data_IF_158959573673
#
_entry.id   IF_158959573673
#
_cell.length_a   1.000
_cell.length_b   1.000
_cell.length_c   1.000
_cell.angle_alpha   90.00
_cell.angle_beta   90.00
_cell.angle_gamma   90.00
#
_symmetry.space_group_name_H-M   'P 1'
#
loop_
_entity.id
_entity.type
_entity.pdbx_description
1 polymer ?
#
# COMPACT_ATOMS: atom_id res chain seq x y z
N UNK A 1 -7.26 -1.18 -26.27
CA UNK A 1 -6.50 -1.01 -24.39
C UNK A 1 -6.12 -2.66 -24.39
N UNK A 2 -5.07 -2.39 -24.46
CA UNK A 2 -3.88 -3.42 -24.03
C UNK A 2 -4.39 -3.99 -22.16
N UNK A 3 -5.01 -5.18 -21.74
CA UNK A 3 -5.50 -5.10 -20.47
C UNK A 3 -3.82 -5.47 -19.97
N UNK A 4 -3.72 -4.46 -18.70
CA UNK A 4 -2.71 -4.45 -17.96
C UNK A 4 -2.22 -6.28 -17.85
N UNK A 5 -3.34 -7.24 -17.81
CA UNK A 5 -3.01 -8.62 -17.57
C UNK A 5 -3.99 -9.75 -18.64
N UNK A 6 -3.38 -8.69 -20.08
CA UNK A 6 -3.78 -9.96 -21.36
C UNK A 6 -3.02 -11.56 -21.15
N UNK A 7 -2.45 -11.58 -20.34
CA UNK A 7 -1.87 -13.28 -19.91
C UNK A 7 -2.39 -13.55 -18.50
N UNK A 8 -2.94 -12.47 -17.97
CA UNK A 8 -3.42 -13.37 -16.63
C UNK A 8 -4.87 -13.25 -16.31
N UNK A 9 -6.02 -13.64 -17.44
CA UNK A 9 -7.42 -13.85 -17.61
C UNK A 9 -7.59 -14.99 -16.78
N UNK A 10 -8.33 -15.70 -16.04
CA UNK A 10 -8.54 -17.13 -15.71
C UNK A 10 -8.81 -17.74 -16.79
N UNK A 11 -8.86 -17.39 -17.82
CA UNK A 11 -8.92 -18.52 -18.82
C UNK A 11 -7.53 -19.03 -19.11
N UNK A 12 -6.24 -18.06 -18.90
CA UNK A 12 -5.09 -18.48 -19.12
C UNK A 12 -4.45 -19.14 -18.22
N UNK A 13 -5.18 -19.06 -17.05
CA UNK A 13 -4.27 -20.17 -15.72
C UNK A 13 -4.04 -21.81 -15.85
N UNK A 14 -4.34 -21.96 -17.07
CA UNK A 14 -3.76 -23.46 -17.16
C UNK A 14 -3.55 -24.13 -15.50
N UNK A 15 -4.20 -24.31 -14.71
CA UNK A 15 -4.00 -24.75 -13.87
C UNK A 15 -2.60 -23.93 -12.47
N UNK A 16 -2.01 -22.51 -13.14
CA UNK A 16 -0.95 -21.85 -12.13
C UNK A 16 -1.74 -20.48 -11.58
N UNK A 17 -1.45 -19.79 -10.63
CA UNK A 17 -1.35 -19.03 -10.16
C UNK A 17 -0.11 -18.41 -10.23
N UNK A 18 -0.76 -16.64 -11.28
CA UNK A 18 0.46 -16.05 -12.11
C UNK A 18 1.38 -15.47 -10.94
N UNK A 19 3.02 -15.00 -11.42
CA UNK A 19 3.29 -14.75 -10.63
C UNK A 19 3.06 -13.14 -10.49
N UNK A 20 3.41 -12.68 -9.22
CA UNK A 20 3.40 -10.97 -8.89
C UNK A 20 5.34 -10.69 -9.54
N UNK A 21 4.43 -10.11 -10.60
CA UNK A 21 5.99 -9.10 -11.75
C UNK A 21 6.76 -8.51 -10.67
N UNK A 22 6.50 -7.16 -10.04
CA UNK A 22 6.76 -6.62 -9.24
C UNK A 22 7.72 -7.26 -8.16
N UNK A 23 7.28 -8.37 -7.82
CA UNK A 23 8.25 -9.06 -6.89
C UNK A 23 8.83 -9.80 -7.56
N UNK A 24 8.82 -10.49 -8.70
CA UNK A 24 9.77 -10.90 -9.49
C UNK A 24 10.95 -10.68 -9.83
N UNK A 25 10.52 -8.91 -10.34
CA UNK A 25 11.81 -7.73 -10.40
C UNK A 25 12.37 -7.82 -8.95
N UNK A 26 11.85 -7.08 -8.03
CA UNK A 26 12.48 -6.61 -6.89
C UNK A 26 13.05 -7.45 -6.36
N UNK A 27 12.71 -8.88 -5.50
CA UNK A 27 13.55 -9.57 -4.87
C UNK A 27 15.15 -9.64 -5.72
N UNK A 28 15.38 -10.31 -6.75
CA UNK A 28 16.45 -10.92 -7.02
C UNK A 28 17.59 -8.95 -6.84
N UNK A 29 16.98 -8.07 -7.38
CA UNK A 29 17.79 -6.56 -7.05
C UNK A 29 18.24 -6.11 -5.80
N UNK A 30 17.69 -7.10 -5.27
CA UNK A 30 18.07 -6.35 -3.62
C UNK A 30 19.05 -7.11 -3.01
N UNK A 31 19.15 -8.47 -3.57
CA UNK A 31 20.43 -9.27 -3.77
C UNK A 31 21.29 -8.70 -4.22
N UNK A 32 21.37 -7.78 -5.05
CA UNK A 32 22.57 -6.82 -5.92
C UNK A 32 23.63 -6.18 -4.59
N UNK A 33 22.56 -5.92 -3.66
CA UNK A 33 23.25 -4.77 -2.57
C UNK A 33 23.99 -3.63 -2.82
N UNK A 34 23.10 -3.10 -3.86
CA UNK A 34 23.41 -1.63 -4.91
C UNK A 34 23.66 -0.75 -3.61
N UNK A 35 24.89 0.07 -3.92
CA UNK A 35 24.94 1.21 -2.67
C UNK A 35 23.87 2.52 -2.28
N UNK A 36 23.29 2.46 -3.31
CA UNK A 36 21.95 3.87 -3.28
C UNK A 36 20.97 2.71 -3.36
N UNK A 37 20.13 2.81 -2.17
CA UNK A 37 18.81 2.32 -2.80
C UNK A 37 17.78 3.00 -2.59
N UNK A 38 17.12 3.68 -4.17
CA UNK A 38 15.49 4.83 -3.50
C UNK A 38 14.40 3.30 -3.85
N UNK A 39 14.74 2.41 -3.68
CA UNK A 39 13.67 1.48 -3.89
C UNK A 39 12.48 1.06 -3.23
N UNK A 40 12.98 1.52 -2.36
CA UNK A 40 12.19 1.06 -0.25
C UNK A 40 10.84 1.52 -0.62
N UNK A 41 9.24 0.49 -0.15
CA UNK A 41 8.56 0.91 0.12
C UNK A 41 7.76 1.24 1.59
N UNK A 42 8.74 1.36 2.45
CA UNK A 42 8.67 2.14 3.72
C UNK A 42 9.79 2.59 4.34
N UNK A 43 8.92 2.87 5.27
CA UNK A 43 9.99 3.87 6.22
C UNK A 43 11.34 3.37 6.49
N UNK A 44 12.22 3.96 6.98
CA UNK A 44 13.50 3.43 7.43
C UNK A 44 13.47 3.71 9.18
N UNK A 45 12.95 3.28 10.24
CA UNK A 45 13.41 3.67 11.31
C UNK A 45 13.98 2.17 12.30
N UNK A 46 14.78 2.56 13.23
CA UNK A 46 15.10 1.46 14.18
C UNK A 46 14.58 1.60 15.60
N UNK A 47 13.96 1.04 15.43
CA UNK A 47 13.17 0.56 16.54
C UNK A 47 13.75 -0.28 18.08
N UNK A 48 14.20 0.59 19.07
CA UNK A 48 14.74 -0.26 20.16
C UNK A 48 13.73 -1.18 21.12
N UNK A 49 13.80 -2.68 20.13
CA UNK A 49 12.96 -3.32 20.63
C UNK A 49 13.26 -3.91 22.10
N UNK A 50 14.81 -3.92 21.98
CA UNK A 50 15.31 -4.45 23.84
C UNK A 50 15.08 -3.37 24.38
N UNK A 51 14.87 -2.09 24.42
CA UNK A 51 14.48 -1.40 25.23
C UNK A 51 12.98 -1.38 25.71
N UNK A 52 12.27 -1.52 25.06
CA UNK A 52 10.93 -1.43 24.96
C UNK A 52 10.09 -3.01 25.82
N UNK A 53 10.87 -3.98 25.50
CA UNK A 53 10.28 -5.22 25.75
C UNK A 53 11.19 -5.98 26.95
N UNK A 54 12.90 -5.47 27.21
CA UNK A 54 13.38 -6.08 28.12
C UNK A 54 13.64 -7.65 27.68
N UNK A 55 13.91 -8.21 28.66
CA UNK A 55 13.86 -10.12 28.82
C UNK A 55 12.66 -10.71 28.62
N UNK A 56 11.71 -9.55 27.92
CA UNK A 56 10.14 -10.45 27.75
C UNK A 56 10.12 -10.48 26.34
N UNK A 57 11.02 -10.38 25.26
CA UNK A 57 11.37 -10.61 24.16
C UNK A 57 11.51 -12.38 24.13
N UNK A 58 12.26 -12.95 25.05
CA UNK A 58 12.73 -14.19 24.86
C UNK A 58 11.72 -15.08 25.67
N UNK A 59 10.44 -14.15 26.21
CA UNK A 59 9.42 -14.94 27.10
C UNK A 59 8.27 -16.32 25.72
N UNK A 60 8.92 -16.56 24.66
CA UNK A 60 8.20 -17.31 23.77
C UNK A 60 6.84 -18.37 24.09
N UNK A 61 7.58 -19.31 25.30
CA UNK A 61 6.66 -19.96 25.75
C UNK A 61 5.37 -19.49 26.67
N UNK A 62 5.25 -18.22 27.25
CA UNK A 62 3.57 -17.53 27.70
C UNK A 62 3.11 -17.50 26.58
N UNK A 63 1.75 -17.41 26.82
CA UNK A 63 0.84 -17.35 25.98
C UNK A 63 0.64 -15.52 26.07
N UNK A 64 0.72 -14.85 24.81
CA UNK A 64 0.91 -13.37 24.83
C UNK A 64 -0.21 -12.51 25.41
N UNK A 65 -1.54 -12.94 25.64
CA UNK A 65 -2.14 -12.29 26.38
C UNK A 65 -2.35 -12.21 27.79
N UNK A 66 -0.98 -12.93 28.45
CA UNK A 66 -0.91 -13.01 29.84
C UNK A 66 -0.69 -11.35 31.06
N UNK A 67 0.16 -10.69 29.89
CA UNK A 67 1.31 -9.87 30.64
C UNK A 67 0.83 -8.45 29.46
N UNK A 68 0.40 -8.21 28.46
CA UNK A 68 0.36 -7.29 27.61
C UNK A 68 -1.53 -7.09 27.32
N UNK A 69 -0.91 -6.02 27.15
CA UNK A 69 -2.37 -5.09 26.26
C UNK A 69 -2.81 -5.58 25.31
N UNK A 70 -3.53 -5.94 24.87
CA UNK A 70 -4.45 -6.46 23.72
C UNK A 70 -4.25 -5.00 22.86
N UNK A 71 -3.28 -6.09 21.76
CA UNK A 71 -3.44 -4.74 20.38
C UNK A 71 -4.73 -4.13 20.03
N UNK A 72 -6.04 -5.04 19.62
CA UNK A 72 -6.96 -4.53 19.16
C UNK A 72 -7.63 -3.63 20.39
N UNK A 73 -7.39 -3.65 21.37
CA UNK A 73 -8.00 -2.59 22.38
C UNK A 73 -6.83 -0.96 22.20
N UNK A 74 -5.98 -1.16 21.91
CA UNK A 74 -4.84 -0.16 21.17
C UNK A 74 -5.52 0.24 20.47
N UNK A 75 -5.60 -0.30 19.00
CA UNK A 75 -5.94 0.01 17.77
C UNK A 75 -7.51 0.91 18.01
N UNK A 76 -8.36 -0.16 18.66
CA UNK A 76 -9.86 0.46 18.50
C UNK A 76 -10.00 1.81 19.24
N UNK A 77 -8.89 1.94 20.74
CA UNK A 77 -8.61 3.04 21.19
C UNK A 77 -8.12 4.28 20.50
N UNK A 78 -7.56 4.00 18.72
CA UNK A 78 -7.09 5.13 18.29
C UNK A 78 -7.81 5.39 17.29
N UNK A 79 -8.75 4.14 16.88
CA UNK A 79 -9.70 4.41 15.76
C UNK A 79 -10.74 5.01 16.11
N UNK A 80 -11.19 5.26 17.52
CA UNK A 80 -12.78 5.37 17.68
C UNK A 80 -13.64 4.36 18.18
N UNK A 81 -13.65 3.18 17.73
CA UNK A 81 -14.30 1.84 17.52
C UNK A 81 -14.18 1.04 18.40
N UNK A 82 -15.60 0.02 18.80
CA UNK A 82 -14.99 -1.20 20.13
C UNK A 82 -13.79 -2.52 18.84
N UNK A 83 -13.02 -2.93 20.19
CA UNK A 83 -12.02 -3.58 19.83
C UNK A 83 -13.02 -4.45 19.22
N UNK A 84 -14.44 -5.57 19.18
CA UNK A 84 -15.36 -6.64 18.05
C UNK A 84 -15.06 -5.58 16.78
N UNK A 85 -14.83 -4.35 16.31
CA UNK A 85 -14.15 -3.85 15.26
C UNK A 85 -13.39 -4.54 15.00
N UNK A 86 -12.39 -5.13 15.75
CA UNK A 86 -10.88 -5.35 14.85
C UNK A 86 -10.56 -6.62 14.70
N UNK A 87 -10.08 -6.89 13.54
CA UNK A 87 -8.84 -8.57 13.27
C UNK A 87 -7.71 -7.84 13.14
N UNK A 88 -6.81 -8.58 14.13
CA UNK A 88 -5.57 -8.72 13.97
C UNK A 88 -4.75 -9.83 12.85
N UNK A 89 -4.23 -9.10 11.84
CA UNK A 89 -3.34 -10.47 10.73
C UNK A 89 -1.78 -10.26 10.51
N UNK A 90 -1.32 -11.24 10.08
CA UNK A 90 0.17 -11.14 9.89
C UNK A 90 0.25 -10.44 8.51
N UNK A 91 0.09 -8.91 8.59
CA UNK A 91 0.43 -7.89 8.25
C UNK A 91 -0.58 -7.38 7.05
N UNK A 92 -0.60 -6.12 6.24
CA UNK A 92 -1.53 -5.94 5.43
C UNK A 92 -2.10 -6.74 3.88
N UNK A 93 -1.04 -7.53 3.48
CA UNK A 93 -1.15 -8.84 2.67
C UNK A 93 -2.09 -9.40 2.77
N UNK A 94 -1.98 -10.13 4.10
CA UNK A 94 -2.83 -11.25 4.63
C UNK A 94 -4.18 -10.64 4.82
N UNK A 95 -4.31 -9.04 5.36
CA UNK A 95 -5.35 -8.46 5.11
C UNK A 95 -6.39 -8.45 4.04
N UNK A 96 -5.59 -8.19 3.05
CA UNK A 96 -6.25 -7.76 1.60
C UNK A 96 -6.88 -8.95 1.47
N UNK A 97 -6.13 -10.47 1.54
CA UNK A 97 -7.01 -11.80 1.37
C UNK A 97 -7.93 -11.73 2.28
N UNK A 98 -7.86 -11.82 3.30
CA UNK A 98 -8.99 -11.91 4.65
C UNK A 98 -10.30 -10.95 3.82
N UNK A 99 -10.31 -9.50 3.72
CA UNK A 99 -11.11 -8.80 4.09
C UNK A 99 -11.60 -9.09 2.31
N UNK A 100 -10.94 -9.54 1.15
CA UNK A 100 -11.63 -9.66 0.24
C UNK A 100 -12.36 -11.36 0.40
N UNK A 101 -11.87 -12.33 0.62
CA UNK A 101 -12.42 -13.55 1.49
C UNK A 101 -14.30 -13.29 2.22
N UNK A 102 -13.29 -12.07 3.32
CA UNK A 102 -14.96 -11.79 3.80
C UNK A 102 -16.00 -11.21 2.90
N UNK A 103 -15.46 -10.13 2.14
CA UNK A 103 -16.74 -9.56 1.51
C UNK A 103 -17.44 -10.63 0.69
N UNK A 104 -16.40 -11.43 -0.55
CA UNK A 104 -16.95 -12.37 -1.00
C UNK A 104 -18.39 -13.25 0.09
N UNK A 105 -17.59 -13.95 1.20
CA UNK A 105 -18.40 -14.76 2.24
C UNK A 105 -20.04 -13.73 2.57
N UNK A 106 -19.74 -11.77 2.81
CA UNK A 106 -20.82 -11.70 2.96
C UNK A 106 -22.04 -11.68 1.81
N UNK A 107 -21.65 -11.42 0.90
CA UNK A 107 -22.43 -11.33 -0.56
C UNK A 107 -22.83 -12.52 -1.36
N UNK A 108 -22.39 -13.86 -0.87
CA UNK A 108 -22.38 -15.23 -2.04
C UNK A 108 -23.51 -15.56 -2.13
N UNK A 109 -24.35 -15.60 -0.79
CA UNK A 109 -25.89 -15.93 -0.81
C UNK A 109 -26.54 -14.98 -1.72
N UNK A 110 -26.37 -13.91 -2.04
CA UNK A 110 -27.14 -12.70 -2.38
C UNK A 110 -27.22 -12.40 -3.44
N UNK A 111 -25.82 -13.07 -4.18
CA UNK A 111 -25.01 -13.15 -5.94
C UNK A 111 -25.83 -13.92 -6.27
N UNK A 112 -26.67 -13.73 -7.62
CA UNK A 112 -26.99 -14.72 -8.53
C UNK A 112 -25.40 -14.59 -9.33
N UNK A 113 -25.01 -15.74 -9.65
CA UNK A 113 -23.71 -15.80 -10.54
C UNK A 113 -22.04 -15.37 -10.66
N UNK A 114 -21.64 -14.37 -11.02
CA UNK A 114 -20.51 -14.00 -10.93
C UNK A 114 -20.47 -13.26 -10.17
N UNK A 115 -19.36 -13.28 -9.33
CA UNK A 115 -18.54 -11.74 -8.30
C UNK A 115 -17.46 -11.11 -8.31
N UNK A 116 -18.30 -9.85 -9.09
CA UNK A 116 -17.12 -9.07 -9.63
C UNK A 116 -16.45 -8.72 -9.21
N UNK A 117 -15.13 -7.93 -8.99
CA UNK A 117 -14.71 -7.42 -8.60
C UNK A 117 -13.45 -6.27 -8.65
N UNK A 118 -13.98 -4.94 -8.40
CA UNK A 118 -13.26 -3.90 -9.22
C UNK A 118 -12.24 -3.81 -8.49
N UNK A 119 -10.75 -3.64 -8.77
CA UNK A 119 -9.51 -3.24 -8.59
C UNK A 119 -8.98 -2.04 -9.00
N UNK A 120 -8.45 -0.98 -8.72
CA UNK A 120 -7.80 -0.05 -9.32
C UNK A 120 -6.48 -0.36 -9.88
N UNK A 121 -6.08 1.35 -11.19
CA UNK A 121 -4.67 0.76 -11.91
C UNK A 121 -3.79 1.90 -11.64
N UNK A 122 -2.32 2.81 -11.31
CA UNK A 122 -2.02 1.59 -10.86
C UNK A 122 -1.88 1.46 -9.46
N UNK A 123 -1.29 0.40 -8.56
CA UNK A 123 -1.77 0.05 -7.73
C UNK A 123 -0.81 -1.27 -7.01
N UNK A 124 -0.23 -1.23 -5.66
CA UNK A 124 0.40 -2.42 -4.98
C UNK A 124 -0.25 -3.91 -6.23
N UNK A 125 0.62 -4.68 -6.79
CA UNK A 125 0.43 -5.73 -7.25
C UNK A 125 -0.84 -7.12 -6.81
N UNK A 126 -0.33 -7.09 -4.97
CA UNK A 126 -0.93 -8.20 -4.47
C UNK A 126 -2.30 -7.67 -4.48
N UNK A 127 -2.87 -6.58 -4.39
CA UNK A 127 -4.55 -6.13 -4.73
C UNK A 127 -5.30 -6.74 -5.63
N UNK A 128 -4.99 -6.51 -7.06
CA UNK A 128 -5.46 -7.04 -8.09
C UNK A 128 -5.40 -8.33 -7.84
N UNK A 129 -4.02 -9.17 -7.85
CA UNK A 129 -3.88 -10.54 -7.94
C UNK A 129 -4.60 -10.91 -7.07
N UNK A 130 -5.06 -10.57 -5.51
CA UNK A 130 -5.90 -11.54 -4.36
C UNK A 130 -7.14 -11.34 -5.49
N UNK A 131 -7.76 -10.64 -6.41
CA UNK A 131 -9.16 -10.36 -6.66
C UNK A 131 -8.95 -11.38 -7.91
N UNK A 132 -7.78 -11.40 -8.49
CA UNK A 132 -7.60 -12.71 -9.68
C UNK A 132 -7.65 -13.97 -9.33
N UNK A 133 -7.48 -13.88 -8.09
CA UNK A 133 -7.31 -15.70 -7.75
C UNK A 133 -8.79 -16.01 -7.23
N UNK A 134 -9.55 -14.78 -6.32
CA UNK A 134 -10.39 -15.14 -5.50
C UNK A 134 -11.80 -14.86 -6.19
N UNK A 135 -11.88 -13.57 -6.88
CA UNK A 135 -13.20 -13.06 -7.77
C UNK A 135 -13.72 -14.06 -9.29
N UNK A 136 -14.55 -13.90 -9.46
CA UNK A 136 -14.98 -14.84 -11.15
C UNK A 136 -15.11 -13.64 -11.69
N UNK A 137 -14.58 -12.20 -11.59
CA UNK A 137 -14.24 -11.74 -12.95
C UNK A 137 -13.54 -10.11 -11.92
N UNK A 138 -12.42 -9.54 -12.98
CA UNK A 138 -11.92 -8.47 -12.57
C UNK A 138 -12.44 -7.33 -13.11
N UNK A 139 -12.53 -6.08 -13.01
CA UNK A 139 -13.00 -4.71 -13.66
C UNK A 139 -11.46 -3.98 -13.15
N UNK A 140 -10.58 -3.46 -14.01
CA UNK A 140 -9.87 -2.37 -13.39
C UNK A 140 -10.05 -1.08 -14.03
N UNK A 141 -10.33 -0.21 -12.92
CA UNK A 141 -10.55 1.28 -12.87
C UNK A 141 -9.32 2.03 -12.83
N UNK A 142 -9.33 2.63 -13.91
CA UNK A 142 -7.89 3.60 -13.46
C UNK A 142 -7.85 4.86 -12.59
N UNK A 143 -6.86 5.03 -12.03
CA UNK A 143 -6.09 6.50 -11.29
C UNK A 143 -5.70 7.05 -12.58
N UNK A 144 -5.96 9.13 -11.75
CA UNK A 144 -5.59 9.53 -13.19
C UNK A 144 -4.64 10.66 -12.54
N UNK A 145 -3.10 10.56 -13.14
CA UNK A 145 -2.32 11.91 -12.09
C UNK A 145 -3.19 12.68 -11.95
N UNK A 146 -1.99 13.49 -11.38
CA UNK A 146 -2.56 15.44 -10.80
C UNK A 146 -2.48 16.37 -12.28
N UNK A 147 -3.31 16.80 -12.65
CA UNK A 147 -3.48 17.89 -13.73
C UNK A 147 -2.57 19.33 -13.09
N UNK A 148 -2.36 19.17 -11.54
CA UNK A 148 -1.48 20.47 -11.03
C UNK A 148 -0.89 19.96 -10.23
N UNK A 149 0.31 20.68 -9.95
CA UNK A 149 1.53 20.31 -8.40
C UNK A 149 0.55 20.03 -7.34
N UNK A 150 -0.16 19.29 -7.42
CA UNK A 150 -1.07 18.95 -5.85
C UNK A 150 -1.19 17.40 -6.01
N UNK A 151 -0.26 16.91 -5.29
CA UNK A 151 -0.34 15.36 -4.89
C UNK A 151 -1.24 14.51 -4.97
N UNK A 152 -2.22 15.01 -5.82
CA UNK A 152 -3.59 14.39 -5.75
C UNK A 152 -4.35 13.39 -6.94
N UNK A 153 -4.84 12.10 -6.76
CA UNK A 153 -5.07 11.28 -7.87
C UNK A 153 -6.44 11.65 -7.51
N UNK A 154 -7.39 11.27 -9.40
CA UNK A 154 -8.30 11.94 -9.53
C UNK A 154 -8.72 10.53 -10.56
N UNK A 155 -10.00 10.18 -10.48
CA UNK A 155 -10.69 9.49 -11.15
C UNK A 155 -11.72 9.68 -12.53
N UNK A 156 -11.63 8.51 -13.19
CA UNK A 156 -12.58 9.25 -14.27
C UNK A 156 -14.15 8.54 -14.11
N UNK A 157 -14.89 9.49 -13.82
CA UNK A 157 -16.11 9.26 -13.54
C UNK A 157 -17.16 8.44 -13.91
N UNK A 158 -17.11 8.34 -15.56
CA UNK A 158 -17.91 7.53 -15.93
C UNK A 158 -17.13 5.92 -16.32
N UNK A 159 -16.06 5.96 -16.28
CA UNK A 159 -15.32 5.12 -16.48
C UNK A 159 -15.47 3.94 -15.05
N UNK A 160 -15.48 4.77 -13.56
CA UNK A 160 -16.17 4.02 -12.14
C UNK A 160 -16.96 4.03 -12.05
N UNK A 161 -18.21 4.35 -12.17
CA UNK A 161 -19.21 4.65 -11.91
C UNK A 161 -20.03 2.92 -13.15
N UNK A 162 -19.45 2.85 -14.45
CA UNK A 162 -19.20 1.53 -15.33
C UNK A 162 -19.39 0.41 -14.15
N UNK A 163 -17.90 0.69 -13.87
CA UNK A 163 -17.50 -0.53 -13.06
C UNK A 163 -18.13 -0.80 -11.89
N UNK A 164 -18.50 0.36 -11.14
CA UNK A 164 -19.29 0.48 -9.71
C UNK A 164 -20.97 -0.33 -9.93
N UNK A 165 -21.39 0.05 -11.21
CA UNK A 165 -23.00 -0.52 -11.56
C UNK A 165 -22.59 -2.38 -11.85
N UNK A 166 -21.59 -2.70 -12.64
CA UNK A 166 -21.16 -4.23 -12.68
C UNK A 166 -20.20 -5.03 -11.44
N UNK A 167 -19.53 -4.45 -10.27
CA UNK A 167 -19.25 -5.04 -9.17
C UNK A 167 -19.85 -5.24 -8.19
N UNK A 168 -19.35 -5.89 -7.49
CA UNK A 168 -20.50 -6.44 -6.02
C UNK A 168 -19.15 -5.42 -4.95
N UNK A 169 -17.24 -5.79 -5.45
CA UNK A 169 -16.46 -5.06 -4.25
C UNK A 169 -15.57 -4.40 -4.68
N UNK A 170 -15.62 -3.06 -4.19
CA UNK A 170 -14.23 -2.05 -5.05
C UNK A 170 -12.91 -2.49 -3.99
N UNK A 171 -11.81 -2.62 -4.73
CA UNK A 171 -10.60 -2.21 -4.26
C UNK A 171 -9.69 -1.50 -4.44
N UNK A 172 -9.20 -0.49 -3.29
CA UNK A 172 -8.58 1.28 -3.11
C UNK A 172 -7.63 1.25 -2.72
N UNK A 173 -6.81 2.03 -2.81
CA UNK A 173 -5.40 2.79 -1.87
C UNK A 173 -5.61 4.28 -1.56
N UNK A 174 -5.80 4.75 -0.93
CA UNK A 174 -6.45 6.02 -0.81
C UNK A 174 -5.24 7.03 -0.93
N UNK A 175 -4.30 6.88 -0.35
CA UNK A 175 -2.73 7.00 -0.30
C UNK A 175 -1.72 5.99 -1.24
N UNK A 176 -2.02 6.28 -2.79
CA UNK A 176 -1.34 5.16 -3.56
C UNK A 176 -0.11 4.90 -3.76
N UNK A 177 0.34 3.51 -4.38
CA UNK A 177 1.31 3.05 -4.56
C UNK A 177 1.63 2.73 -5.93
N UNK A 178 2.53 3.51 -6.46
CA UNK A 178 3.62 4.13 -6.20
C UNK A 178 3.61 5.70 -5.91
N UNK A 179 2.56 6.23 -6.14
CA UNK A 179 3.22 7.15 -6.65
C UNK A 179 3.29 8.37 -5.08
N UNK A 180 2.55 8.36 -3.68
CA UNK A 180 2.55 9.01 -2.77
C UNK A 180 1.24 10.03 -3.06
N UNK A 181 0.19 10.13 -4.07
CA UNK A 181 -0.02 10.96 -4.23
C UNK A 181 -1.77 10.45 -3.34
N UNK A 182 -2.75 11.35 -2.96
CA UNK A 182 -3.91 11.32 -2.16
C UNK A 182 -5.01 11.24 -2.81
N UNK A 183 -5.53 10.05 -2.56
CA UNK A 183 -6.98 10.32 -3.63
C UNK A 183 -7.72 11.67 -2.92
N UNK A 184 -7.87 12.62 -4.32
CA UNK A 184 -9.07 13.30 -3.86
C UNK A 184 -10.03 13.47 -3.32
N UNK A 185 -10.59 15.00 -2.27
CA UNK A 185 -11.50 14.58 -1.48
C UNK A 185 -13.22 14.26 -2.29
N UNK A 186 -13.60 15.27 -3.18
CA UNK A 186 -14.29 15.08 -4.21
C UNK A 186 -14.84 13.37 -4.48
N UNK A 187 -13.41 13.04 -4.86
CA UNK A 187 -13.40 11.33 -5.52
C UNK A 187 -13.96 10.74 -4.68
N UNK A 188 -13.27 10.62 -3.60
CA UNK A 188 -13.47 9.83 -2.51
C UNK A 188 -15.49 9.64 -1.90
N UNK A 189 -15.24 11.53 -1.65
CA UNK A 189 -16.93 11.20 -1.51
C UNK A 189 -17.88 10.75 -2.49
N UNK A 190 -17.60 10.92 -3.57
CA UNK A 190 -18.76 10.69 -4.70
C UNK A 190 -18.11 8.69 -4.67
N UNK A 191 -17.02 8.16 -4.66
CA UNK A 191 -16.98 6.84 -4.52
C UNK A 191 -17.90 6.20 -3.53
N UNK A 192 -17.74 6.81 -2.24
CA UNK A 192 -18.50 6.60 -0.83
C UNK A 192 -19.91 6.30 -1.41
N UNK A 193 -20.75 7.60 -2.30
CA UNK A 193 -22.20 8.14 -2.45
C UNK A 193 -22.13 6.78 -3.16
N UNK A 194 -21.60 6.52 -4.76
CA UNK A 194 -21.85 5.47 -5.42
C UNK A 194 -21.69 3.94 -5.02
N UNK A 195 -20.98 3.61 -4.09
CA UNK A 195 -20.49 2.42 -3.27
C UNK A 195 -22.52 2.16 -2.36
N UNK A 196 -22.32 3.02 -1.61
CA UNK A 196 -24.19 2.96 -1.44
C UNK A 196 -24.97 2.79 -2.14
N UNK A 197 -25.19 3.45 -3.51
CA UNK A 197 -26.18 3.62 -4.25
C UNK A 197 -26.05 2.38 -4.96
N UNK A 198 -24.57 1.38 -5.03
CA UNK A 198 -24.89 0.43 -5.86
C UNK A 198 -24.94 -1.34 -5.32
N UNK A 199 -24.64 -0.98 -3.56
CA UNK A 199 -24.67 -1.63 -2.45
C UNK A 199 -23.12 -2.56 -2.53
N UNK A 200 -22.44 -1.76 -2.93
CA UNK A 200 -20.70 -2.40 -2.76
C UNK A 200 -20.05 -2.11 -1.97
N UNK A 201 -19.29 -3.57 -1.54
CA UNK A 201 -18.51 -3.63 -0.66
C UNK A 201 -16.73 -2.88 -1.41
N UNK A 202 -16.86 -1.88 -0.48
CA UNK A 202 -15.21 -0.91 -0.47
C UNK A 202 -14.20 -1.62 0.44
N UNK A 203 -12.72 -2.18 0.12
CA UNK A 203 -12.10 -2.40 0.70
C UNK A 203 -10.94 -1.59 0.57
N UNK A 204 -10.50 -0.48 1.44
CA UNK A 204 -9.20 0.07 1.27
C UNK A 204 -7.67 -0.52 2.21
N UNK A 205 -6.83 -0.77 1.32
CA UNK A 205 -5.65 -0.66 1.94
C UNK A 205 -4.85 0.50 2.60
N UNK A 206 -5.08 0.65 3.28
CA UNK A 206 -4.99 2.26 4.07
C UNK A 206 -3.21 2.16 4.67
N UNK A 207 -2.22 1.83 4.25
CA UNK A 207 -1.30 1.16 4.92
C UNK A 207 0.11 2.23 4.93
N UNK A 208 -0.71 3.32 4.14
CA UNK A 208 -0.21 4.47 4.50
C UNK A 208 -0.67 5.87 5.10
N UNK A 209 -2.16 5.87 5.37
CA UNK A 209 -2.65 6.68 5.48
C UNK A 209 -2.34 6.98 7.04
N UNK A 210 -2.16 5.84 8.13
CA UNK A 210 -2.37 6.31 9.57
C UNK A 210 -1.11 7.47 9.73
N UNK A 211 0.36 7.72 9.33
CA UNK A 211 0.78 8.76 9.35
C UNK A 211 0.50 9.90 9.13
N UNK A 212 -0.99 9.96 8.07
CA UNK A 212 -1.39 11.27 7.84
C UNK A 212 -2.76 11.54 8.50
N UNK A 213 -3.29 11.29 9.46
CA UNK A 213 -4.59 11.37 10.26
C UNK A 213 -5.10 12.88 9.48
N UNK A 214 -3.99 13.50 10.02
CA UNK A 214 -4.16 15.06 10.00
C UNK A 214 -4.81 15.44 8.84
N UNK A 215 -4.72 14.83 7.44
CA UNK A 215 -5.28 15.23 6.02
C UNK A 215 -6.69 14.79 5.87
N UNK A 216 -7.52 15.32 5.46
CA UNK A 216 -9.00 14.46 5.56
C UNK A 216 -9.27 13.89 5.03
N UNK A 217 -8.50 14.02 3.43
CA UNK A 217 -8.29 12.75 2.38
C UNK A 217 -8.23 11.28 2.79
N UNK A 218 -7.50 11.45 4.07
CA UNK A 218 -6.62 10.15 4.50
C UNK A 218 -7.89 9.79 5.97
N UNK A 219 -8.74 10.09 6.17
CA UNK A 219 -9.75 9.40 6.30
C UNK A 219 -9.79 8.11 6.73
N UNK A 220 -10.13 7.41 7.15
CA UNK A 220 -9.74 5.50 6.72
C UNK A 220 -11.11 5.60 6.45
N UNK A 221 -11.41 4.69 5.63
CA UNK A 221 -12.39 3.95 5.10
C UNK A 221 -13.81 3.49 5.98
N UNK A 222 -13.40 2.77 6.85
CA UNK A 222 -14.13 2.24 7.66
C UNK A 222 -15.16 3.39 8.90
N UNK A 223 -14.86 4.78 8.39
CA UNK A 223 -15.82 5.49 9.48
C UNK A 223 -17.12 5.96 8.46
N UNK A 224 -17.22 5.53 7.69
CA UNK A 224 -18.38 5.44 6.74
C UNK A 224 -19.69 4.59 6.57
N UNK A 225 -19.12 3.30 7.55
CA UNK A 225 -20.45 2.66 7.84
C UNK A 225 -20.19 0.86 7.49
N UNK A 226 -20.86 0.10 7.05
CA UNK A 226 -20.67 -1.16 7.47
C UNK A 226 -20.47 -1.76 6.09
N UNK A 227 -20.57 -1.01 5.22
CA UNK A 227 -20.11 -1.86 3.59
C UNK A 227 -18.59 -1.57 3.54
N UNK A 228 -17.64 -1.09 4.71
CA UNK A 228 -16.41 -0.81 4.03
C UNK A 228 -15.50 -1.31 5.19
N UNK A 229 -14.46 -1.28 4.56
CA UNK A 229 -13.42 -2.37 5.41
C UNK A 229 -11.89 -1.72 5.21
N UNK A 230 -11.29 -1.50 6.13
CA UNK A 230 -9.86 -0.66 6.12
C UNK A 230 -9.06 -1.72 6.96
N UNK A 231 -7.85 -2.06 5.71
CA UNK A 231 -6.62 -2.22 6.18
C UNK A 231 -5.50 -1.81 6.30
N UNK A 232 -4.63 -2.02 7.70
CA UNK A 232 -3.53 -1.16 8.05
C UNK A 232 -2.47 -1.91 8.28
N UNK A 233 -1.36 -1.73 8.43
CA UNK A 233 0.25 -2.15 8.98
C UNK A 233 1.06 -1.52 9.22
N UNK A 234 1.92 -2.44 10.26
CA UNK A 234 2.65 -1.35 11.22
C UNK A 234 4.12 -1.80 10.09
N UNK A 235 4.02 -2.40 9.21
CA UNK A 235 4.72 -2.98 8.23
C UNK A 235 5.60 -1.79 7.38
N UNK A 236 4.61 -0.36 6.67
CA UNK A 236 5.14 0.30 5.70
C UNK A 236 5.64 1.69 6.67
N UNK A 237 5.08 2.68 7.24
CA UNK A 237 5.12 3.82 7.58
C UNK A 237 6.10 3.71 8.99
N UNK A 238 5.98 2.72 9.71
CA UNK A 238 6.00 2.05 11.25
C UNK A 238 7.03 1.25 11.20
N UNK A 239 8.01 1.19 10.23
CA UNK A 239 9.02 0.34 9.45
C UNK A 239 9.40 -1.19 10.62
N UNK A 240 8.77 -1.42 10.73
CA UNK A 240 8.47 -3.31 11.38
C UNK A 240 7.53 -3.70 10.39
N UNK A 241 8.13 -4.14 9.33
CA UNK A 241 8.41 -5.19 7.86
C UNK A 241 8.16 -6.16 8.40
N UNK A 242 9.27 -6.64 9.25
CA UNK A 242 9.30 -8.16 9.72
C UNK A 242 8.49 -8.78 10.84
N UNK A 243 7.78 -8.28 11.43
CA UNK A 243 7.38 -8.86 12.55
C UNK A 243 5.51 -8.77 11.72
N UNK A 244 5.34 -8.46 10.69
CA UNK A 244 4.05 -9.37 9.84
C UNK A 244 2.90 -8.98 10.96
N UNK A 245 2.67 -7.72 11.44
CA UNK A 245 1.41 -7.45 12.55
C UNK A 245 0.52 -6.35 11.17
N UNK A 246 -0.84 -6.42 11.37
CA UNK A 246 -1.30 -5.75 10.82
C UNK A 246 -3.11 -6.00 11.43
N UNK A 247 -3.81 -5.31 10.51
CA UNK A 247 -5.60 -5.57 11.17
C UNK A 247 -6.45 -5.16 10.14
N UNK A 248 -7.11 -5.31 10.45
CA UNK A 248 -8.85 -4.85 9.43
C UNK A 248 -9.85 -4.22 10.74
N UNK A 249 -10.48 -3.25 9.83
CA UNK A 249 -11.35 -2.52 10.74
C UNK A 249 -12.77 -2.73 9.91
N UNK A 250 -13.82 -2.85 10.30
CA UNK A 250 -15.15 -2.92 10.08
C UNK A 250 -16.31 -3.02 11.26
N UNK A 251 -17.50 -3.02 10.37
CA UNK A 251 -18.84 -3.46 11.66
C UNK A 251 -18.30 -5.01 12.48
N UNK A 252 -18.86 -5.47 13.66
CA UNK A 252 -18.33 -6.15 14.10
C UNK A 252 -19.01 -7.40 13.67
N UNK A 253 -20.18 -7.56 12.74
CA UNK A 253 -20.66 -8.37 11.54
C UNK A 253 -19.69 -9.25 11.08
N UNK A 254 -18.64 -8.52 10.05
CA UNK A 254 -17.83 -8.26 9.08
C UNK A 254 -17.01 -8.69 9.76
N UNK A 255 -16.25 -8.27 11.12
CA UNK A 255 -15.23 -8.75 11.58
C UNK A 255 -15.45 -10.11 11.83
N UNK A 256 -16.74 -10.55 12.60
CA UNK A 256 -16.98 -12.04 12.73
C UNK A 256 -16.55 -13.10 11.91
N UNK A 257 -17.16 -12.29 10.58
CA UNK A 257 -17.00 -13.33 9.37
C UNK A 257 -15.42 -13.59 9.08
N UNK A 258 -14.64 -12.54 9.06
CA UNK A 258 -12.89 -11.83 9.13
C UNK A 258 -12.10 -13.16 9.74
N UNK A 259 -12.62 -13.42 11.03
CA UNK A 259 -12.09 -13.42 12.72
C UNK A 259 -12.22 -15.50 12.09
N UNK A 260 -13.30 -15.90 11.48
CA UNK A 260 -13.61 -17.20 11.26
C UNK A 260 -12.80 -17.54 10.16
N UNK A 261 -12.46 -16.86 8.84
CA UNK A 261 -11.87 -17.23 7.82
C UNK A 261 -10.07 -17.12 8.70
N UNK A 262 -9.58 -16.42 9.50
CA UNK A 262 -8.66 -15.74 9.89
C UNK A 262 -8.15 -17.31 10.88
N UNK A 263 -9.13 -17.58 11.66
CA UNK A 263 -8.60 -18.92 12.52
C UNK A 263 -8.77 -20.13 11.34
N UNK A 264 -9.00 -20.39 10.49
CA UNK A 264 -8.86 -21.38 9.48
C UNK A 264 -7.82 -21.26 8.55
N UNK A 265 -7.25 -20.34 8.13
CA UNK A 265 -6.02 -20.43 7.70
C UNK A 265 -4.82 -20.12 8.12
N UNK A 266 -4.82 -19.12 9.18
CA UNK A 266 -3.52 -18.83 10.10
C UNK A 266 -3.59 -19.47 11.34
N UNK A 267 -4.85 -19.74 11.90
CA UNK A 267 -5.01 -20.31 13.41
C UNK A 267 -5.02 -18.99 14.37
N UNK A 268 -3.42 -18.88 14.98
CA UNK A 268 -3.37 -17.43 15.57
C UNK A 268 -1.89 -16.79 15.59
N UNK A 269 -2.07 -15.76 16.13
CA UNK A 269 -0.91 -14.72 16.28
C UNK A 269 0.38 -15.42 17.23
N UNK A 270 1.57 -14.88 16.41
CA UNK A 270 2.98 -15.31 17.13
C UNK A 270 2.98 -14.61 18.14
N UNK A 271 3.20 -14.85 19.53
CA UNK A 271 3.27 -14.23 20.35
C UNK A 271 4.39 -13.28 20.71
N UNK A 272 5.54 -13.02 20.07
CA UNK A 272 6.37 -11.84 19.57
C UNK A 272 5.85 -11.18 19.48
N UNK A 273 5.70 -11.15 17.89
CA UNK A 273 5.00 -10.83 17.59
C UNK A 273 3.78 -9.61 18.27
N UNK A 274 2.87 -10.31 18.64
CA UNK A 274 2.13 -9.20 19.10
C UNK A 274 2.63 -8.69 20.85
N UNK A 275 3.66 -8.77 21.76
CA UNK A 275 4.38 -8.65 22.21
C UNK A 275 4.98 -7.17 21.68
N UNK A 276 5.34 -7.42 20.61
CA UNK A 276 6.46 -6.03 19.64
C UNK A 276 5.28 -5.19 19.57
N UNK A 277 4.25 -5.68 18.92
CA UNK A 277 3.33 -5.12 18.23
C UNK A 277 2.47 -3.76 19.53
N UNK A 278 2.34 -4.34 20.65
CA UNK A 278 1.46 -3.98 21.77
C UNK A 278 2.18 -2.99 22.26
N UNK A 279 3.41 -3.19 22.48
CA UNK A 279 4.22 -1.80 22.49
C UNK A 279 4.84 -0.65 21.86
N UNK A 280 4.83 -1.17 20.33
CA UNK A 280 4.97 -0.56 19.31
C UNK A 280 3.73 0.53 19.06
N UNK A 281 2.68 0.29 18.71
CA UNK A 281 0.88 0.58 19.00
C UNK A 281 1.44 2.04 19.95
N UNK A 282 1.80 1.70 20.88
CA UNK A 282 1.88 3.04 22.37
C UNK A 282 2.51 4.45 22.06
N UNK A 283 3.62 4.04 21.28
CA UNK A 283 5.31 4.78 20.67
C UNK A 283 4.74 5.69 19.41
N UNK A 284 3.40 4.83 18.44
CA UNK A 284 3.59 5.24 16.91
C UNK A 284 3.85 6.73 16.60
N UNK A 285 3.42 8.13 17.10
CA UNK A 285 3.92 8.98 17.10
C UNK A 285 5.19 9.83 17.30
N UNK A 286 6.61 8.56 17.32
CA UNK A 286 7.46 8.77 17.69
C UNK A 286 8.41 8.76 16.32
N UNK A 287 7.38 7.71 15.42
CA UNK A 287 7.75 7.36 14.11
C UNK A 287 7.21 8.83 13.18
N UNK A 288 6.15 9.32 13.77
CA UNK A 288 4.84 10.22 12.58
C UNK A 288 6.18 11.44 12.92
N UNK A 289 6.75 11.80 14.11
CA UNK A 289 7.63 12.66 13.53
C UNK A 289 9.13 12.94 12.93
N UNK A 290 9.51 11.40 12.53
CA UNK A 290 10.28 11.00 11.71
C UNK A 290 10.35 10.98 10.65
N UNK A 291 9.24 11.05 9.87
CA UNK A 291 8.80 10.85 8.62
C UNK A 291 8.59 11.91 8.47
N UNK A 292 8.11 13.34 9.24
CA UNK A 292 7.61 14.48 8.55
C UNK A 292 9.22 15.37 8.77
N UNK A 293 9.77 15.01 9.81
CA UNK A 293 11.91 15.63 9.35
C UNK A 293 12.12 14.98 7.93
N UNK A 294 11.84 13.50 7.49
CA UNK A 294 12.72 12.57 6.53
C UNK A 294 12.18 13.50 5.16
N UNK A 295 10.78 14.07 5.62
CA UNK A 295 10.18 14.49 4.32
C UNK A 295 10.28 16.07 4.12
N UNK A 296 10.54 16.61 4.77
CA UNK A 296 11.32 18.36 5.23
C UNK A 296 12.66 18.49 4.87
N UNK A 297 13.58 17.41 5.09
CA UNK A 297 14.99 17.29 4.36
C UNK A 297 14.95 16.95 3.18
N UNK A 298 13.99 15.49 3.24
CA UNK A 298 14.34 14.65 1.73
C UNK A 298 14.05 15.58 0.20
N UNK A 299 12.39 15.81 0.51
CA UNK A 299 11.42 16.36 -0.71
C UNK A 299 12.09 17.17 -1.86
N UNK A 300 13.07 18.44 -0.47
CA UNK A 300 13.40 19.47 -1.44
C UNK A 300 14.67 19.14 -2.40
N UNK A 301 15.74 18.78 -2.12
CA UNK A 301 16.55 18.32 -2.60
C UNK A 301 16.08 17.17 -3.98
N UNK A 302 15.26 16.58 -3.48
CA UNK A 302 14.99 15.26 -4.79
C UNK A 302 14.41 16.56 -5.86
N UNK A 303 13.07 17.32 -5.39
CA UNK A 303 13.03 18.64 -6.30
C UNK A 303 13.61 18.78 -7.09
N UNK A 304 14.86 19.63 -6.52
CA UNK A 304 15.72 20.72 -7.06
C UNK A 304 16.50 19.87 -8.40
N UNK A 305 16.57 18.13 -8.11
CA UNK A 305 17.12 17.34 -9.06
C UNK A 305 16.52 17.31 -10.12
N UNK A 306 14.92 16.94 -9.93
CA UNK A 306 13.82 16.79 -10.72
C UNK A 306 13.79 18.10 -11.77
N UNK A 307 13.31 19.32 -11.51
CA UNK A 307 14.06 20.40 -12.01
C UNK A 307 14.83 20.95 -12.37
N UNK A 308 16.29 20.80 -12.32
CA UNK A 308 17.58 20.62 -13.28
C UNK A 308 17.10 20.03 -14.40
N UNK A 309 17.02 18.70 -14.67
CA UNK A 309 16.24 17.81 -15.79
C UNK A 309 14.96 18.16 -16.28
N UNK A 310 14.69 19.53 -15.58
CA UNK A 310 13.61 19.65 -16.73
C UNK A 310 12.07 18.87 -16.45
N UNK A 311 11.94 18.04 -15.42
CA UNK A 311 11.38 17.19 -15.28
C UNK A 311 9.64 17.66 -13.51
N UNK A 312 8.77 17.74 -14.86
CA UNK A 312 8.05 18.61 -14.06
C UNK A 312 7.04 17.08 -12.86
N UNK A 313 7.11 17.91 -11.29
CA UNK A 313 7.01 16.74 -10.64
C UNK A 313 5.89 17.00 -9.59
N UNK A 314 4.75 16.44 -9.64
CA UNK A 314 3.89 16.47 -8.98
C UNK A 314 3.88 15.47 -7.56
N UNK A 315 4.96 16.47 -6.54
CA UNK A 315 5.47 16.03 -5.38
C UNK A 315 4.03 15.70 -4.46
N UNK A 316 4.55 14.00 -4.03
CA UNK A 316 3.51 13.13 -2.89
C UNK A 316 2.96 13.83 -1.97
N UNK A 317 1.75 13.72 -1.62
CA UNK A 317 1.05 14.22 -0.14
C UNK A 317 0.87 13.45 1.09
N UNK A 318 1.38 12.51 1.08
CA UNK A 318 1.65 10.70 1.80
C UNK A 318 2.37 9.98 1.51
N UNK A 319 2.19 8.98 2.12
CA UNK A 319 3.36 7.96 1.54
C UNK A 319 4.84 7.99 2.17
N UNK A 320 5.53 6.98 1.72
CA UNK A 320 7.13 7.33 1.97
C UNK A 320 8.00 7.27 0.65
N UNK A 321 7.36 7.93 -0.33
CA UNK A 321 7.71 7.31 -2.13
C UNK A 321 6.72 8.24 -2.80
N UNK A 322 7.91 8.46 -3.94
CA UNK A 322 7.20 9.65 -5.06
C UNK A 322 7.29 8.89 -6.42
N UNK A 323 6.74 9.42 -7.45
CA UNK A 323 7.11 8.78 -8.53
C UNK A 323 7.25 10.17 -9.36
N UNK A 324 8.05 10.00 -10.24
CA UNK A 324 8.29 11.26 -11.80
C UNK A 324 7.91 10.59 -12.99
N UNK A 325 7.61 11.14 -14.18
CA UNK A 325 7.91 10.92 -15.47
C UNK A 325 9.45 10.60 -16.28
N UNK A 326 9.40 10.69 -16.57
CA UNK A 326 11.20 10.31 -17.45
C UNK A 326 10.88 11.25 -18.46
N UNK A 327 11.75 12.06 -19.05
CA UNK A 327 11.77 12.59 -20.22
C UNK A 327 11.66 11.71 -21.48
N UNK A 328 10.79 12.48 -22.49
CA UNK A 328 11.02 11.75 -23.75
C UNK A 328 10.70 10.23 -23.93
N UNK A 329 9.32 10.03 -22.87
CA UNK A 329 8.76 8.99 -22.93
C UNK A 329 10.07 7.55 -22.63
N UNK A 330 11.08 7.96 -21.96
CA UNK A 330 12.04 6.91 -21.69
C UNK A 330 11.62 5.49 -20.98
N UNK A 331 11.89 4.39 -21.45
CA UNK A 331 11.77 3.65 -20.71
C UNK A 331 11.92 3.37 -19.60
N UNK A 332 11.48 3.12 -18.29
CA UNK A 332 11.75 2.87 -17.26
C UNK A 332 12.34 2.09 -16.51
N UNK A 333 11.83 0.79 -17.09
CA UNK A 333 13.11 -0.31 -16.98
C UNK A 333 14.45 -0.45 -17.49
N UNK A 334 14.69 0.01 -18.88
CA UNK A 334 16.10 0.47 -19.35
C UNK A 334 16.59 1.64 -18.33
N UNK A 335 15.76 2.35 -17.84
CA UNK A 335 16.27 3.50 -16.89
C UNK A 335 17.43 3.00 -15.94
N UNK A 336 16.12 2.26 -15.06
CA UNK A 336 17.14 1.36 -13.92
C UNK A 336 17.98 0.32 -13.86
N UNK A 337 17.81 -0.71 -15.28
CA UNK A 337 18.69 -1.18 -15.25
C UNK A 337 20.13 -1.14 -15.90
N UNK A 338 20.14 -0.27 -16.43
CA UNK A 338 21.42 0.43 -17.53
C UNK A 338 21.47 1.75 -17.00
N UNK A 339 21.05 3.10 -16.63
CA UNK A 339 21.80 4.17 -16.24
C UNK A 339 21.60 4.27 -14.71
N UNK A 340 20.84 3.73 -13.92
CA UNK A 340 20.69 3.89 -12.63
C UNK A 340 21.66 2.72 -11.89
N UNK A 341 21.63 1.55 -12.64
CA UNK A 341 22.86 0.48 -12.19
C UNK A 341 24.05 0.92 -12.36
N UNK A 342 24.63 1.57 -13.80
CA UNK A 342 26.05 2.17 -14.03
C UNK A 342 26.08 3.12 -12.74
N UNK A 343 25.47 3.77 -12.14
CA UNK A 343 25.59 4.24 -10.85
C UNK A 343 25.56 3.77 -9.41
N UNK A 344 25.23 2.35 -9.35
CA UNK A 344 25.35 1.34 -8.26
C UNK A 344 23.60 2.11 -7.40
N UNK A 345 23.02 2.75 -8.38
CA UNK A 345 21.46 3.11 -8.07
C UNK A 345 20.41 2.04 -7.96
N UNK A 346 19.61 2.17 -7.03
CA UNK A 346 18.25 0.87 -6.98
C UNK A 346 17.17 1.87 -6.93
N UNK A 347 16.32 1.71 -8.54
CA UNK A 347 14.83 2.53 -8.51
C UNK A 347 13.50 1.91 -8.81
N UNK A 348 12.44 2.15 -8.31
CA UNK A 348 11.79 0.99 -9.40
C UNK A 348 11.06 1.25 -10.81
N UNK A 349 10.97 0.66 -11.41
CA UNK A 349 10.19 1.08 -12.93
C UNK A 349 8.54 0.83 -12.13
N UNK A 350 8.09 2.06 -13.29
CA UNK A 350 6.65 2.48 -12.93
C UNK A 350 5.63 1.20 -13.81
N UNK A 351 6.55 0.58 -14.89
CA UNK A 351 6.10 -0.53 -15.55
C UNK A 351 5.56 -1.66 -14.69
N UNK A 352 6.43 -1.58 -13.48
CA UNK A 352 5.89 -2.89 -12.61
C UNK A 352 4.84 -2.33 -11.56
N UNK A 353 3.96 -1.68 -11.88
CA UNK A 353 2.65 -0.86 -11.15
C UNK A 353 1.65 -0.90 -12.57
N UNK A 354 1.92 -0.58 -13.78
CA UNK A 354 0.97 -0.39 -14.64
C UNK A 354 1.51 -0.11 -15.90
N UNK A 355 1.36 -0.89 -17.28
CA UNK A 355 1.63 -0.67 -17.97
C UNK A 355 1.28 0.76 -18.82
N UNK A 356 0.26 1.68 -18.20
CA UNK A 356 0.38 3.20 -18.32
C UNK A 356 1.78 3.97 -17.35
N UNK A 357 2.40 3.47 -17.00
CA UNK A 357 3.41 3.45 -15.90
C UNK A 357 4.99 3.79 -16.96
N UNK A 358 5.05 3.34 -18.08
CA UNK A 358 6.37 2.55 -18.43
C UNK A 358 7.35 3.64 -19.10
N UNK A 359 7.28 5.34 -18.97
CA UNK A 359 8.08 6.04 -18.45
C UNK A 359 8.48 6.25 -16.88
N UNK A 360 7.62 6.27 -16.15
CA UNK A 360 7.51 6.50 -15.04
C UNK A 360 8.37 5.59 -13.62
N UNK A 361 8.95 6.56 -12.74
CA UNK A 361 10.16 6.00 -11.75
C UNK A 361 9.65 6.07 -9.88
N UNK A 362 9.51 4.61 -9.95
CA UNK A 362 9.14 5.42 -8.45
C UNK A 362 10.38 5.36 -7.41
N UNK A 363 10.79 6.39 -6.41
CA UNK A 363 11.63 6.89 -5.56
C UNK A 363 11.23 6.92 -4.26
N UNK A 364 11.80 6.05 -2.80
CA UNK A 364 11.39 6.27 -2.06
C UNK A 364 12.29 7.32 -1.29
N UNK A 365 11.60 8.38 -0.33
CA UNK A 365 12.14 9.65 0.22
C UNK A 365 12.17 9.17 1.32
N UNK A 366 12.05 8.45 2.31
CA UNK A 366 11.72 8.19 3.56
C UNK A 366 13.17 7.32 4.07
N UNK A 367 14.23 7.78 3.92
CA UNK A 367 16.15 7.07 4.39
C UNK A 367 16.22 8.16 5.04
N UNK A 368 17.40 7.93 5.93
CA UNK A 368 18.23 8.91 6.51
C UNK A 368 18.53 10.19 5.67
N UNK A 369 18.79 11.15 5.97
CA UNK A 369 19.06 12.39 4.97
C UNK A 369 20.33 12.57 4.01
N UNK A 370 21.49 12.12 4.82
CA UNK A 370 22.62 12.12 4.64
C UNK A 370 22.78 10.69 3.43
N UNK A 371 22.22 9.64 3.51
CA UNK A 371 22.21 8.40 2.78
C UNK A 371 21.51 9.17 1.46
N UNK A 372 20.25 9.60 1.58
CA UNK A 372 19.26 10.29 0.46
C UNK A 372 20.21 11.26 -0.35
N UNK A 373 20.79 12.34 0.51
CA UNK A 373 21.59 12.96 -0.68
C UNK A 373 22.41 12.41 -1.20
N UNK A 374 23.09 11.62 -0.45
CA UNK A 374 24.05 10.87 -1.87
C UNK A 374 23.59 9.80 -2.58
N UNK A 375 22.44 9.37 -2.27
CA UNK A 375 21.62 8.36 -3.44
C UNK A 375 20.73 9.29 -4.54
N UNK A 376 20.16 10.59 -4.16
CA UNK A 376 19.81 11.73 -5.22
C UNK A 376 21.03 12.04 -5.92
N UNK A 377 22.55 12.43 -5.52
CA UNK A 377 23.34 12.71 -6.58
C UNK A 377 23.73 11.43 -7.54
N UNK A 378 23.58 10.31 -7.20
CA UNK A 378 23.30 8.92 -8.22
C UNK A 378 22.40 9.09 -9.08
N UNK A 379 21.39 9.95 -8.77
CA UNK A 379 19.83 9.78 -9.54
C UNK A 379 20.15 10.90 -10.80
N UNK A 380 20.61 12.05 -9.93
CA UNK A 380 21.27 13.44 -10.84
C UNK A 380 22.28 11.97 -12.24
N UNK A 381 23.34 11.86 -11.91
CA UNK A 381 24.17 11.20 -12.98
C UNK A 381 23.41 10.07 -13.49
N UNK A 382 22.30 9.39 -13.06
CA UNK A 382 21.70 8.64 -14.10
C UNK A 382 21.16 9.51 -14.39
N UNK A 383 20.19 10.34 -14.42
CA UNK A 383 19.60 11.32 -15.53
C UNK A 383 20.61 11.71 -16.59
N UNK A 384 21.53 12.57 -16.36
CA UNK A 384 22.55 13.02 -17.12
C UNK A 384 22.52 12.04 -18.06
N UNK A 385 23.13 10.96 -17.58
CA UNK A 385 23.70 9.44 -18.46
C UNK A 385 22.61 8.85 -19.88
N UNK A 386 21.49 9.76 -19.14
CA UNK A 386 20.01 8.95 -19.78
C UNK A 386 19.56 9.67 -21.20
N UNK A 387 20.16 11.30 -20.48
CA UNK A 387 19.74 12.49 -21.48
C UNK A 387 20.65 12.93 -22.63
N UNK A 388 21.75 12.26 -22.46
CA UNK A 388 22.89 12.77 -23.45
C UNK A 388 23.49 11.44 -23.82
#
# INVERSE_FOLDING_TARGET
>A
MTNYWPRFTRDNFENSVPPIDYLNWYIPRLQEARRHNLSFSGMQYNWDIQGMLGEKIAEIGKPYMADIEDPRIIIAKREGVSPDNVLITHGATQGINIALLTAIAKIRDKVEGKIIVAAESPTYAPIPQTALILADEVIRVNKTPPTTGYGHWRINYEEWETAMKKSHIIMITPISNPSGWVLHIEDRDWIIAKAEENDVIVIADEAYNDAYRQIEQSRAIHTFGDNYISINSLTKVYAMGPIRFGWLISDSKTIAIAKNIFMTFSGVMSSPTMRIAAEALKRLDTVDKEIEYYRRENLPILRAVLEKHGIDWNEPLGGVFGCFELPNNMNSEVFADQHCKKHDLLVVPGSMFSDRMTSWVRVAWSIEPSLFKSAVEALDKSLDSALN
#
